data_IF_436273108153
#
_entry.id   IF_436273108153
#
_cell.length_a   1.000
_cell.length_b   1.000
_cell.length_c   1.000
_cell.angle_alpha   90.00
_cell.angle_beta   90.00
_cell.angle_gamma   90.00
#
_symmetry.space_group_name_H-M   'P 1'
#
loop_
_entity.id
_entity.type
_entity.pdbx_description
1 polymer ?
#
# COMPACT_ATOMS: atom_id res chain seq x y z
N UNK A 1 41.47 7.22 6.24
CA UNK A 1 40.67 7.61 4.89
C UNK A 1 39.26 7.25 5.32
N UNK A 2 38.45 7.41 5.91
CA UNK A 2 37.02 7.46 6.05
C UNK A 2 36.02 7.04 4.64
N UNK A 3 36.24 5.66 4.43
CA UNK A 3 35.18 5.20 3.07
C UNK A 3 33.89 5.53 3.65
N UNK A 4 33.21 6.47 3.67
CA UNK A 4 31.83 6.55 3.71
C UNK A 4 31.21 5.65 2.57
N UNK A 5 30.95 4.31 3.10
CA UNK A 5 30.04 3.84 2.04
C UNK A 5 28.79 4.88 1.91
N UNK A 6 28.88 5.18 0.46
CA UNK A 6 27.41 5.41 0.07
C UNK A 6 26.12 4.19 -0.20
N UNK A 7 25.44 4.81 0.96
CA UNK A 7 24.28 3.77 1.09
C UNK A 7 23.18 3.51 -0.09
N UNK A 8 23.09 2.72 -0.42
CA UNK A 8 22.63 2.00 -2.39
C UNK A 8 21.31 3.48 -2.14
N UNK A 9 20.93 3.91 -3.49
CA UNK A 9 20.08 4.63 -3.77
C UNK A 9 18.63 3.80 -3.67
N UNK A 10 18.96 3.02 -3.72
CA UNK A 10 17.07 2.04 -3.44
C UNK A 10 16.73 1.76 -1.85
N UNK A 11 18.02 1.95 -1.19
CA UNK A 11 18.00 1.65 0.28
C UNK A 11 17.13 3.61 0.87
N UNK A 12 17.41 4.39 0.29
CA UNK A 12 17.10 5.81 0.74
C UNK A 12 15.94 5.96 0.16
N UNK A 13 15.55 5.28 -1.07
CA UNK A 13 14.12 5.22 -1.41
C UNK A 13 12.94 4.46 -0.79
N UNK A 14 13.36 3.37 -0.15
CA UNK A 14 12.32 2.27 0.44
C UNK A 14 12.34 2.84 1.55
N UNK A 15 13.18 3.24 2.24
CA UNK A 15 12.77 4.55 3.57
C UNK A 15 12.26 5.86 3.52
N UNK A 16 12.34 6.62 2.37
CA UNK A 16 11.76 7.48 1.85
C UNK A 16 10.52 7.10 1.59
N UNK A 17 10.06 6.20 1.04
CA UNK A 17 8.61 5.91 1.06
C UNK A 17 7.86 4.93 1.98
N UNK A 18 8.93 4.52 3.05
CA UNK A 18 8.11 4.07 4.29
C UNK A 18 7.82 5.13 4.99
N UNK A 19 8.21 6.41 5.34
CA UNK A 19 8.36 7.95 5.61
C UNK A 19 6.72 8.39 4.77
N UNK A 20 7.45 8.45 3.66
CA UNK A 20 6.81 9.63 2.39
C UNK A 20 5.30 8.74 2.58
N UNK A 21 5.00 7.69 2.61
CA UNK A 21 3.62 7.54 2.48
C UNK A 21 2.71 7.11 3.99
N UNK A 22 3.78 6.95 5.06
CA UNK A 22 2.37 7.19 6.07
C UNK A 22 3.78 6.75 7.24
N UNK A 23 3.85 8.03 7.95
CA UNK A 23 5.35 8.50 8.84
C UNK A 23 5.25 7.68 10.09
N UNK A 24 4.97 6.37 10.33
CA UNK A 24 5.16 5.62 11.40
C UNK A 24 6.17 4.85 11.55
N UNK A 25 6.84 4.48 12.97
CA UNK A 25 7.99 3.63 12.97
C UNK A 25 7.66 2.36 12.82
N UNK A 26 8.12 1.08 12.28
CA UNK A 26 7.99 -0.29 12.60
C UNK A 26 7.40 -0.30 14.17
N UNK A 27 7.46 0.00 15.67
CA UNK A 27 7.42 -0.48 16.56
C UNK A 27 6.05 0.03 16.89
N UNK A 28 5.58 1.32 15.84
CA UNK A 28 4.02 2.07 15.84
C UNK A 28 3.46 0.98 15.47
N UNK A 29 4.18 0.57 13.80
CA UNK A 29 2.73 -0.17 13.13
C UNK A 29 2.57 -1.78 13.64
N UNK A 30 3.19 -2.24 14.45
CA UNK A 30 3.27 -3.41 15.19
C UNK A 30 2.07 -3.80 15.79
N UNK A 31 2.38 -2.24 16.35
CA UNK A 31 1.30 -1.88 18.10
C UNK A 31 -0.23 -1.49 17.66
N UNK A 32 0.07 -1.16 16.51
CA UNK A 32 -1.41 0.12 15.43
C UNK A 32 -2.00 -1.50 14.79
N UNK A 33 -1.61 -2.97 14.65
CA UNK A 33 -2.13 -3.93 13.53
C UNK A 33 -2.21 -3.15 12.05
N UNK A 34 -1.60 -2.05 12.20
CA UNK A 34 -1.93 -1.79 10.32
C UNK A 34 -0.95 -2.32 9.15
N UNK A 35 -1.85 -2.76 8.01
CA UNK A 35 -2.00 -3.69 7.33
C UNK A 35 -1.29 -3.16 5.43
N UNK A 36 -1.12 -1.62 5.63
CA UNK A 36 -1.22 -0.72 4.38
C UNK A 36 -0.08 -1.25 3.60
N UNK A 37 0.34 -0.69 2.39
CA UNK A 37 1.10 -0.42 1.52
C UNK A 37 2.45 0.10 2.46
N UNK A 38 2.53 0.32 3.40
CA UNK A 38 3.92 1.92 3.79
C UNK A 38 4.28 0.47 4.27
N UNK A 39 3.52 -0.42 5.27
CA UNK A 39 3.71 -1.71 5.90
C UNK A 39 5.04 -2.20 5.15
N UNK A 40 4.39 -2.62 3.71
CA UNK A 40 4.71 -3.38 2.51
C UNK A 40 6.45 -2.35 2.47
N UNK A 41 6.58 -1.12 2.02
CA UNK A 41 8.02 -0.74 1.90
C UNK A 41 8.56 -0.43 3.07
N UNK A 42 8.28 -0.66 4.27
CA UNK A 42 9.17 -0.55 5.54
C UNK A 42 9.70 -1.97 5.89
N UNK A 43 9.06 -2.93 5.53
CA UNK A 43 9.15 -4.10 5.68
C UNK A 43 10.45 -4.84 4.96
N UNK A 44 10.57 -4.51 3.84
CA UNK A 44 11.21 -4.43 2.54
C UNK A 44 12.43 -3.66 2.89
N UNK A 45 12.37 -2.26 3.33
CA UNK A 45 13.57 -1.64 3.74
C UNK A 45 14.06 -2.48 4.94
N UNK A 46 13.32 -2.93 6.20
CA UNK A 46 13.88 -3.45 7.28
C UNK A 46 14.71 -5.12 6.98
N UNK A 47 14.22 -5.87 6.20
CA UNK A 47 14.88 -7.16 5.16
C UNK A 47 15.88 -6.51 4.51
N UNK A 48 16.20 -5.60 4.06
CA UNK A 48 17.58 -4.64 3.07
C UNK A 48 18.56 -4.47 4.36
N UNK A 49 17.85 -3.86 4.88
CA UNK A 49 19.19 -3.12 6.44
C UNK A 49 19.55 -4.00 6.90
N UNK A 50 18.72 -4.80 7.62
CA UNK A 50 19.14 -6.24 8.29
C UNK A 50 20.29 -6.69 7.89
N UNK A 51 19.94 -7.46 6.49
CA UNK A 51 20.81 -8.41 5.78
C UNK A 51 22.29 -7.65 5.38
N UNK A 52 21.96 -6.19 5.02
CA UNK A 52 23.48 -5.56 5.01
C UNK A 52 24.19 -5.65 6.49
N UNK A 53 23.64 -4.97 7.20
CA UNK A 53 24.11 -5.47 8.72
C UNK A 53 24.56 -6.62 9.06
N UNK A 54 24.06 -7.48 8.48
CA UNK A 54 24.25 -8.98 8.69
C UNK A 54 25.76 -9.32 7.99
N UNK A 55 25.58 -8.91 6.57
CA UNK A 55 26.93 -8.94 6.13
C UNK A 55 28.29 -8.29 6.23
N UNK A 56 28.17 -7.04 6.59
CA UNK A 56 28.78 -5.49 8.25
C UNK A 56 29.92 -6.56 8.99
N UNK A 57 28.96 -7.61 9.74
CA UNK A 57 28.87 -7.80 11.04
C UNK A 57 29.85 -9.56 10.63
N UNK A 58 29.09 -9.90 9.99
CA UNK A 58 30.27 -11.20 9.26
C UNK A 58 31.75 -10.84 8.45
N UNK A 59 31.80 -9.74 8.46
CA UNK A 59 33.42 -9.35 8.00
C UNK A 59 33.94 -9.15 8.77
N UNK A 60 34.01 -8.99 10.08
CA UNK A 60 34.74 -9.34 10.95
C UNK A 60 35.71 -10.72 11.23
N UNK A 61 36.51 -11.07 11.35
CA UNK A 61 37.42 -12.24 11.81
C UNK A 61 37.11 -12.59 13.47
N UNK A 62 35.86 -11.98 13.64
CA UNK A 62 35.94 -12.54 15.30
C UNK A 62 34.09 -12.58 15.31
N UNK A 63 33.41 -12.58 14.26
CA UNK A 63 32.10 -12.54 14.11
C UNK A 63 31.39 -14.10 14.51
N UNK A 64 32.04 -14.60 14.44
CA UNK A 64 31.34 -16.00 15.01
C UNK A 64 32.78 -16.88 15.56
N UNK A 65 32.54 -17.71 16.50
CA UNK A 65 33.70 -18.18 17.36
C UNK A 65 33.36 -20.03 17.36
N UNK A 66 32.35 -20.29 16.55
CA UNK A 66 31.83 -22.11 16.94
C UNK A 66 31.59 -22.13 15.48
N UNK A 67 31.47 -23.24 14.85
CA UNK A 67 30.96 -24.24 13.92
C UNK A 67 28.90 -24.30 14.35
N UNK A 68 28.16 -24.40 15.53
CA UNK A 68 27.40 -24.22 15.70
C UNK A 68 26.52 -22.63 14.97
N UNK A 69 27.40 -22.06 15.62
CA UNK A 69 26.81 -20.84 15.35
C UNK A 69 27.03 -20.29 13.72
N UNK A 70 28.14 -20.86 12.94
CA UNK A 70 27.82 -20.34 11.41
C UNK A 70 26.52 -21.35 10.67
N UNK A 71 26.50 -22.41 11.37
CA UNK A 71 25.19 -22.92 11.02
C UNK A 71 23.90 -22.40 11.13
N UNK A 72 23.62 -22.13 12.17
CA UNK A 72 22.44 -21.21 13.00
C UNK A 72 22.52 -20.16 11.75
N UNK A 73 23.58 -19.09 11.68
CA UNK A 73 23.73 -17.93 10.65
C UNK A 73 23.03 -18.21 8.89
N UNK A 74 23.76 -19.47 8.77
CA UNK A 74 23.43 -20.05 7.36
C UNK A 74 22.20 -20.49 6.98
N UNK A 75 21.47 -21.38 8.29
CA UNK A 75 19.80 -21.43 8.45
C UNK A 75 18.84 -20.15 8.31
N UNK A 76 19.23 -19.47 9.09
CA UNK A 76 18.82 -17.80 8.60
C UNK A 76 19.00 -17.17 7.60
N UNK A 77 19.79 -17.22 6.78
CA UNK A 77 20.07 -16.57 5.54
C UNK A 77 19.16 -17.62 4.34
N UNK A 78 19.14 -18.99 4.46
CA UNK A 78 18.13 -20.05 3.81
C UNK A 78 16.92 -19.22 4.28
N UNK A 79 16.25 -19.42 5.22
CA UNK A 79 14.98 -18.82 5.52
C UNK A 79 14.97 -17.64 5.11
N UNK A 80 15.75 -16.17 4.94
CA UNK A 80 15.97 -14.79 4.43
C UNK A 80 15.51 -15.39 2.42
N UNK A 81 16.33 -16.16 2.37
CA UNK A 81 16.00 -16.48 0.73
C UNK A 81 14.75 -17.11 0.33
N UNK A 82 14.41 -17.97 1.11
CA UNK A 82 12.84 -18.86 0.72
C UNK A 82 12.03 -18.07 1.29
N UNK A 83 11.63 -16.80 2.25
CA UNK A 83 11.01 -15.54 2.47
C UNK A 83 10.69 -14.72 1.09
N UNK A 84 12.08 -14.35 1.03
CA UNK A 84 12.06 -13.49 -0.11
C UNK A 84 11.83 -13.81 -1.70
N UNK A 85 11.98 -14.85 -2.02
CA UNK A 85 11.65 -15.39 -3.08
C UNK A 85 9.99 -15.97 -2.99
N UNK A 86 9.44 -16.32 -1.92
CA UNK A 86 8.10 -16.45 -1.31
C UNK A 86 7.38 -14.56 -1.96
N UNK A 87 7.75 -13.72 -1.63
CA UNK A 87 7.35 -12.40 -1.61
C UNK A 87 7.62 -12.19 -3.02
N UNK A 88 8.71 -12.32 -3.81
CA UNK A 88 8.73 -11.31 -5.29
C UNK A 88 7.95 -12.74 -5.94
N UNK A 89 7.55 -13.85 -5.72
CA UNK A 89 6.08 -14.27 -6.29
C UNK A 89 4.45 -13.60 -6.29
N UNK A 90 4.48 -13.23 -4.45
CA UNK A 90 3.36 -12.14 -4.08
C UNK A 90 3.75 -11.05 -5.32
N UNK A 91 4.30 -10.88 -5.64
CA UNK A 91 4.42 -9.34 -6.15
C UNK A 91 3.92 -9.68 -7.28
N UNK A 92 4.56 -10.41 -8.51
CA UNK A 92 4.01 -10.82 -9.38
C UNK A 92 2.89 -10.75 -10.00
N UNK A 93 1.88 -11.63 -8.51
CA UNK A 93 0.83 -11.85 -8.71
C UNK A 93 0.15 -10.88 -9.09
N UNK A 94 0.40 -9.17 -7.99
CA UNK A 94 0.03 -8.28 -7.32
C UNK A 94 -0.27 -7.37 -8.65
N UNK A 95 1.03 -7.74 -9.45
CA UNK A 95 1.27 -6.32 -10.31
C UNK A 95 0.65 -7.40 -11.25
N UNK A 96 0.22 -8.59 -11.93
CA UNK A 96 -0.41 -8.92 -12.77
C UNK A 96 -2.21 -8.42 -12.87
N UNK A 97 -2.65 -9.15 -10.74
CA UNK A 97 -3.82 -8.48 -10.44
C UNK A 97 -4.31 -7.08 -11.06
N UNK A 98 -2.89 -6.10 -10.98
CA UNK A 98 -3.15 -4.45 -10.77
C UNK A 98 -3.67 -4.36 -12.72
N UNK A 99 -2.58 -4.77 -13.29
CA UNK A 99 -2.79 -4.43 -14.63
C UNK A 99 -4.39 -5.14 -14.96
N UNK A 100 -4.78 -6.26 -15.25
CA UNK A 100 -6.17 -6.77 -15.43
C UNK A 100 -7.00 -5.85 -15.10
N UNK A 101 -6.75 -5.04 -13.87
CA UNK A 101 -7.80 -3.40 -13.37
C UNK A 101 -7.96 -2.72 -13.78
N UNK A 102 -6.52 -2.09 -14.63
CA UNK A 102 -6.39 -0.83 -15.24
C UNK A 102 -5.63 -0.12 -14.25
N UNK A 103 -5.35 -0.50 -13.01
CA UNK A 103 -5.16 0.09 -12.18
C UNK A 103 -3.49 0.48 -12.54
N UNK A 104 -3.11 -0.02 -12.93
CA UNK A 104 -1.06 0.27 -13.29
C UNK A 104 -1.06 0.28 -14.26
N UNK A 105 -0.04 1.26 -15.00
CA UNK A 105 0.15 1.56 -16.24
C UNK A 105 0.97 0.10 -16.58
N UNK A 106 0.96 0.00 -17.55
CA UNK A 106 1.76 -1.67 -18.29
C UNK A 106 3.06 -1.38 -17.69
N UNK A 107 2.98 -2.93 -17.06
CA UNK A 107 4.03 -3.23 -16.20
C UNK A 107 5.54 -3.80 -17.32
N UNK A 108 6.58 -2.92 -16.27
CA UNK A 108 7.48 -2.86 -17.43
C UNK A 108 7.73 -4.32 -17.92
N UNK A 109 8.15 -4.39 -19.39
CA UNK A 109 9.01 -5.39 -20.33
C UNK A 109 9.83 -5.72 -19.44
N UNK A 110 10.21 -7.00 -18.99
CA UNK A 110 10.97 -7.31 -18.35
C UNK A 110 11.24 -7.66 -17.03
N UNK A 111 10.29 -6.70 -16.44
CA UNK A 111 9.99 -7.22 -14.66
C UNK A 111 10.25 -8.64 -14.13
N UNK A 112 9.67 -9.17 -15.22
CA UNK A 112 9.36 -10.70 -14.46
C UNK A 112 11.02 -11.12 -14.53
N UNK A 113 11.44 -11.04 -15.63
CA UNK A 113 12.72 -11.33 -15.85
C UNK A 113 14.15 -10.90 -14.90
N UNK A 114 13.65 -9.68 -14.25
CA UNK A 114 14.25 -9.15 -13.27
C UNK A 114 13.97 -9.47 -11.91
N UNK A 115 12.74 -9.93 -11.44
CA UNK A 115 12.35 -10.62 -10.36
C UNK A 115 13.38 -11.66 -10.35
N UNK A 116 13.07 -12.53 -12.11
CA UNK A 116 13.30 -13.93 -11.43
C UNK A 116 14.77 -14.34 -11.44
N UNK A 117 15.71 -13.35 -11.59
CA UNK A 117 17.23 -13.07 -11.30
C UNK A 117 17.96 -13.02 -10.27
N UNK A 118 18.77 -13.71 -10.28
CA UNK A 118 19.68 -13.82 -8.72
C UNK A 118 20.01 -12.43 -8.27
N UNK A 119 20.06 -12.71 -7.08
CA UNK A 119 19.53 -11.32 -6.13
C UNK A 119 21.56 -10.82 -6.52
N UNK A 120 21.33 -9.33 -7.08
CA UNK A 120 23.16 -8.65 -6.98
C UNK A 120 22.29 -6.82 -6.99
N UNK A 121 23.43 -6.39 -6.58
CA UNK A 121 23.29 -4.90 -6.01
C UNK A 121 23.34 -4.18 -7.87
N UNK A 122 23.79 -4.61 -8.48
CA UNK A 122 23.29 -4.61 -9.94
C UNK A 122 21.85 -4.88 -10.75
N UNK A 123 20.99 -5.94 -10.10
CA UNK A 123 19.57 -6.30 -10.49
C UNK A 123 19.17 -4.83 -9.25
N UNK A 124 19.05 -4.67 -8.02
CA UNK A 124 18.43 -4.07 -7.86
C UNK A 124 18.61 -2.62 -8.09
N UNK A 125 19.12 -1.88 -8.28
CA UNK A 125 19.67 -0.85 -9.10
C UNK A 125 18.90 -0.44 -10.72
N UNK A 126 19.03 -1.74 -10.91
CA UNK A 126 18.39 -1.89 -12.84
C UNK A 126 17.17 -2.14 -12.06
N UNK A 127 16.34 -2.92 -11.72
CA UNK A 127 15.20 -2.92 -10.84
C UNK A 127 14.54 -1.05 -10.96
N UNK A 128 15.29 -0.70 -9.64
CA UNK A 128 14.70 1.04 -9.55
C UNK A 128 14.75 1.91 -10.63
N UNK A 129 16.03 1.45 -12.02
CA UNK A 129 15.91 2.26 -13.02
C UNK A 129 14.98 1.74 -13.31
N UNK A 130 14.55 0.90 -14.29
CA UNK A 130 13.29 0.17 -14.74
C UNK A 130 11.86 0.50 -14.39
N UNK A 131 11.84 0.47 -13.12
CA UNK A 131 10.49 1.00 -12.44
C UNK A 131 10.57 2.44 -12.41
N UNK A 132 11.51 3.26 -11.96
CA UNK A 132 11.61 4.84 -12.11
C UNK A 132 10.77 5.50 -13.31
N UNK A 133 11.10 4.80 -14.28
CA UNK A 133 10.65 5.06 -15.75
C UNK A 133 9.02 4.82 -15.77
N UNK A 134 8.58 3.92 -15.35
CA UNK A 134 7.39 3.81 -15.05
C UNK A 134 6.53 5.36 -14.32
N UNK A 135 5.67 6.04 -15.42
CA UNK A 135 4.80 7.12 -15.15
C UNK A 135 3.95 6.42 -13.63
N UNK A 136 3.94 7.35 -12.58
CA UNK A 136 3.24 6.69 -11.64
C UNK A 136 1.84 7.47 -12.21
N UNK A 137 1.06 6.16 -12.50
CA UNK A 137 -0.59 6.89 -12.83
C UNK A 137 -0.81 7.45 -11.24
N UNK A 138 -1.28 8.73 -11.69
CA UNK A 138 -1.46 9.83 -10.46
C UNK A 138 -0.68 10.01 -9.12
N UNK A 139 -0.76 11.01 -8.46
CA UNK A 139 -0.18 11.80 -7.83
C UNK A 139 -1.73 10.65 -6.64
N UNK A 140 -0.77 9.66 -5.57
CA UNK A 140 -1.93 9.23 -4.52
C UNK A 140 -2.30 10.78 -3.88
N UNK A 141 -3.89 11.05 -3.49
CA UNK A 141 -4.61 12.19 -3.58
C UNK A 141 -3.77 12.86 -2.09
N UNK A 142 -2.90 12.27 -1.25
CA UNK A 142 -2.30 12.70 -0.13
C UNK A 142 -3.39 13.62 1.10
N UNK A 143 -4.15 12.95 0.66
CA UNK A 143 -5.69 13.71 2.07
C UNK A 143 -6.85 12.59 2.15
N UNK A 144 -7.37 12.22 2.51
CA UNK A 144 -8.79 11.57 2.55
C UNK A 144 -9.73 12.43 1.93
N UNK A 145 -9.72 13.64 2.30
CA UNK A 145 -10.40 14.28 0.75
C UNK A 145 -10.45 14.63 -0.79
N UNK A 146 -9.07 14.63 -0.66
CA UNK A 146 -8.59 13.81 -2.73
C UNK A 146 -8.87 12.95 -2.70
N UNK A 147 -8.81 11.86 -1.71
CA UNK A 147 -9.01 10.53 -2.21
C UNK A 147 -10.64 10.43 -2.03
N UNK A 148 -11.15 11.14 -1.58
CA UNK A 148 -12.96 11.08 -1.43
C UNK A 148 -13.37 11.74 -2.87
N UNK A 149 -12.90 12.53 -3.53
CA UNK A 149 -13.23 13.51 -4.34
C UNK A 149 -13.03 12.84 -5.89
N UNK A 150 -11.38 12.56 -5.79
CA UNK A 150 -10.74 11.30 -6.94
C UNK A 150 -11.85 10.17 -6.98
N UNK A 151 -12.46 9.48 -6.01
CA UNK A 151 -13.01 8.54 -6.17
C UNK A 151 -14.92 8.77 -6.62
N UNK A 152 -15.10 9.73 -6.22
CA UNK A 152 -16.29 10.58 -6.68
C UNK A 152 -16.38 10.35 -7.84
N UNK A 153 -15.38 11.11 -8.81
CA UNK A 153 -14.93 11.32 -10.38
C UNK A 153 -15.01 9.82 -10.66
N UNK A 154 -14.77 9.25 -10.41
CA UNK A 154 -14.55 7.87 -10.85
C UNK A 154 -15.80 6.90 -11.23
N UNK A 155 -16.56 7.18 -9.96
CA UNK A 155 -18.04 6.73 -9.77
C UNK A 155 -19.23 7.83 -10.44
N UNK A 156 -19.10 8.58 -11.30
CA UNK A 156 -19.79 9.51 -11.91
C UNK A 156 -20.83 9.58 -12.54
N UNK A 157 -21.18 7.52 -12.66
CA UNK A 157 -22.22 7.31 -13.15
C UNK A 157 -23.17 6.82 -11.94
N UNK A 158 -22.72 6.75 -11.01
CA UNK A 158 -23.37 6.48 -9.78
C UNK A 158 -23.58 7.73 -8.81
N UNK A 159 -22.99 9.00 -8.94
CA UNK A 159 -22.99 9.97 -8.39
C UNK A 159 -24.37 11.01 -8.41
N UNK A 160 -25.19 11.03 -7.33
CA UNK A 160 -26.10 11.55 -7.10
C UNK A 160 -26.07 13.27 -8.00
N UNK A 161 -26.85 13.84 -8.85
CA UNK A 161 -26.30 14.87 -9.52
C UNK A 161 -26.49 16.11 -8.82
N UNK A 162 -26.71 16.32 -7.90
CA UNK A 162 -26.96 17.16 -6.42
C UNK A 162 -25.90 17.99 -6.07
N UNK A 163 -25.70 19.44 -5.83
CA UNK A 163 -24.93 20.72 -5.46
C UNK A 163 -23.81 20.16 -4.54
N UNK A 164 -24.47 19.02 -3.28
CA UNK A 164 -24.33 18.68 -2.36
C UNK A 164 -23.73 17.13 -2.17
N UNK A 165 -23.98 16.34 -3.19
CA UNK A 165 -23.51 15.38 -3.60
C UNK A 165 -22.06 14.90 -3.09
N UNK A 166 -20.88 15.67 -2.83
CA UNK A 166 -19.42 15.46 -2.17
C UNK A 166 -19.76 17.03 -1.08
N UNK A 167 -19.48 16.03 0.28
CA UNK A 167 -18.93 17.15 1.28
C UNK A 167 -17.58 16.67 2.03
N UNK A 168 -16.96 17.44 2.22
CA UNK A 168 -16.21 17.12 3.26
C UNK A 168 -15.98 18.51 4.80
N UNK A 169 -16.05 17.76 5.62
CA UNK A 169 -15.95 18.47 7.29
C UNK A 169 -14.95 18.10 7.61
N UNK A 170 -14.39 19.62 8.97
CA UNK A 170 -13.25 19.35 9.91
C UNK A 170 -11.90 19.50 9.02
N UNK A 171 -11.21 20.50 9.47
CA UNK A 171 -9.80 20.36 8.79
C UNK A 171 -8.93 18.63 8.92
N UNK A 172 -8.17 18.67 8.29
CA UNK A 172 -7.39 17.21 7.89
C UNK A 172 -6.67 16.74 9.10
N UNK A 173 -6.24 17.86 10.09
CA UNK A 173 -5.97 17.25 11.41
C UNK A 173 -6.44 17.40 12.27
N UNK A 174 -8.11 17.70 12.19
CA UNK A 174 -8.81 17.45 13.35
C UNK A 174 -9.66 15.99 13.19
N UNK A 175 -9.58 15.81 14.64
CA UNK A 175 -10.46 14.74 15.00
C UNK A 175 -11.74 13.94 14.71
N UNK A 176 -12.48 15.61 13.62
CA UNK A 176 -13.95 15.15 13.13
C UNK A 176 -13.92 15.83 11.89
N UNK A 177 -12.39 15.29 11.00
CA UNK A 177 -12.28 15.08 9.72
C UNK A 177 -13.12 14.24 9.12
N UNK A 178 -14.24 14.62 8.16
CA UNK A 178 -14.60 13.55 7.77
C UNK A 178 -15.39 13.98 6.44
N UNK A 179 -15.70 12.97 6.00
CA UNK A 179 -16.47 13.31 4.46
C UNK A 179 -17.22 12.02 3.53
N UNK A 180 -18.13 12.60 2.47
CA UNK A 180 -18.81 11.50 1.91
C UNK A 180 -19.46 11.75 0.42
N UNK A 181 -19.47 11.04 -0.16
CA UNK A 181 -20.04 11.35 -1.19
C UNK A 181 -21.43 10.54 -1.52
N UNK A 182 -22.39 11.33 -2.11
CA UNK A 182 -23.84 10.20 -2.63
C UNK A 182 -24.02 9.56 -4.04
N UNK A 183 -24.14 8.41 -3.94
CA UNK A 183 -24.17 7.52 -4.77
C UNK A 183 -25.52 7.09 -4.52
N UNK A 184 -26.09 6.15 -6.42
CA UNK A 184 -27.34 5.83 -6.42
C UNK A 184 -27.23 4.35 -6.84
N UNK A 185 -27.41 3.51 -6.18
CA UNK A 185 -27.38 1.92 -7.26
C UNK A 185 -28.63 1.24 -7.24
N UNK A 186 -28.84 0.60 -8.13
CA UNK A 186 -30.58 -0.15 -8.28
C UNK A 186 -31.69 0.26 -7.70
N UNK A 187 -31.67 1.78 -7.32
CA UNK A 187 -33.26 3.00 -6.65
C UNK A 187 -32.83 3.16 -5.62
N UNK A 188 -31.57 2.42 -4.77
CA UNK A 188 -31.54 2.63 -3.44
C UNK A 188 -30.20 3.75 -3.82
N UNK A 189 -30.47 4.93 -2.71
CA UNK A 189 -29.20 5.74 -2.51
C UNK A 189 -27.76 5.55 -1.17
N UNK A 190 -26.82 5.57 -1.39
CA UNK A 190 -25.63 5.03 -0.55
C UNK A 190 -24.90 6.34 -0.59
N UNK A 191 -24.50 6.48 0.82
CA UNK A 191 -22.99 7.19 0.76
C UNK A 191 -21.60 6.28 1.33
N UNK A 192 -20.93 6.97 0.60
CA UNK A 192 -19.25 6.07 0.54
C UNK A 192 -18.69 7.49 1.23
N UNK A 193 -18.49 6.77 2.74
CA UNK A 193 -17.95 7.80 3.40
C UNK A 193 -16.51 7.29 4.13
N UNK A 194 -15.68 8.74 4.81
CA UNK A 194 -14.80 8.08 5.45
C UNK A 194 -15.03 9.06 6.88
N UNK A 195 -14.45 8.68 8.30
CA UNK A 195 -14.28 9.47 9.29
C UNK A 195 -12.55 9.14 10.01
N UNK A 196 -12.01 10.12 10.39
CA UNK A 196 -10.78 10.49 10.72
C UNK A 196 -10.76 9.49 11.84
N UNK A 197 -11.61 9.64 12.53
CA UNK A 197 -11.32 9.04 14.31
C UNK A 197 -11.91 7.69 14.24
N UNK A 198 -12.73 7.13 13.54
CA UNK A 198 -13.00 5.80 13.09
C UNK A 198 -12.24 4.87 12.36
N UNK A 199 -10.90 4.05 12.96
CA UNK A 199 -10.15 3.45 12.45
C UNK A 199 -9.65 3.45 11.39
N UNK A 200 -9.42 4.45 10.01
CA UNK A 200 -9.13 5.09 9.15
C UNK A 200 -10.23 3.91 7.90
N UNK A 201 -11.22 3.78 8.76
CA UNK A 201 -12.53 2.54 7.47
C UNK A 201 -12.93 3.42 7.06
N UNK A 202 -13.26 3.20 5.25
CA UNK A 202 -14.11 3.49 4.52
C UNK A 202 -14.98 2.35 4.43
N UNK A 203 -16.48 2.74 4.36
CA UNK A 203 -17.85 2.08 4.12
C UNK A 203 -18.62 2.98 3.52
N UNK A 204 -19.48 1.91 2.50
CA UNK A 204 -21.06 2.52 2.09
C UNK A 204 -22.28 2.70 3.06
N UNK A 205 -22.52 3.09 3.60
CA UNK A 205 -23.67 3.81 4.25
C UNK A 205 -25.02 3.65 3.76
N UNK A 206 -26.80 2.99 3.77
CA UNK A 206 -27.29 3.39 3.14
C UNK A 206 -27.69 4.39 3.40
N UNK A 207 -28.57 5.46 2.66
CA UNK A 207 -28.82 6.62 3.17
C UNK A 207 -30.13 6.82 2.71
N UNK A 208 -31.40 7.58 3.20
CA UNK A 208 -31.12 8.64 4.20
C UNK A 208 -31.89 7.33 5.46
N UNK A 209 -31.16 6.20 5.59
CA UNK A 209 -31.91 5.53 6.64
C UNK A 209 -31.20 5.64 7.75
N UNK A 210 -32.14 5.55 8.99
CA UNK A 210 -30.86 5.35 10.47
C UNK A 210 -31.69 4.49 11.23
N UNK A 211 -30.90 3.54 11.90
CA UNK A 211 -29.30 3.45 11.78
C UNK A 211 -29.16 2.22 10.65
N UNK A 212 -28.19 2.97 9.72
CA UNK A 212 -28.65 2.24 8.34
C UNK A 212 -27.26 1.14 8.23
N UNK A 213 -27.58 0.06 7.23
CA UNK A 213 -27.16 -0.88 6.55
C UNK A 213 -25.45 -0.22 6.25
N UNK A 214 -24.33 -0.87 6.85
CA UNK A 214 -22.93 -0.64 6.71
C UNK A 214 -22.07 -1.48 6.26
N UNK A 215 -21.86 -1.17 4.87
CA UNK A 215 -20.76 -2.77 3.95
C UNK A 215 -19.27 -1.97 3.98
N UNK A 216 -18.29 -2.41 4.95
CA UNK A 216 -17.18 -1.78 4.84
C UNK A 216 -16.51 -2.40 3.61
N UNK A 217 -15.38 -1.39 3.30
CA UNK A 217 -14.88 -1.43 2.36
C UNK A 217 -13.41 -2.14 2.24
N UNK A 218 -12.90 -1.56 3.70
CA UNK A 218 -11.52 -1.78 4.12
C UNK A 218 -10.88 -1.19 4.65
N UNK A 219 -9.97 -1.03 5.65
CA UNK A 219 -8.85 -0.22 6.38
C UNK A 219 -8.32 0.87 5.32
N UNK A 220 -8.22 2.07 4.62
CA UNK A 220 -7.74 2.84 4.14
C UNK A 220 -7.24 4.06 4.97
N UNK A 221 -5.66 3.88 5.19
CA UNK A 221 -5.60 5.60 5.25
C UNK A 221 -5.23 6.61 4.80
N UNK A 222 -5.05 7.75 5.01
CA UNK A 222 -5.16 8.92 3.74
C UNK A 222 -3.97 8.92 2.92
N UNK A 223 -3.09 8.17 3.34
CA UNK A 223 -2.03 7.85 2.44
C UNK A 223 -1.82 6.67 1.51
N UNK A 224 -3.24 5.78 1.81
CA UNK A 224 -2.98 4.52 1.20
C UNK A 224 -4.51 4.65 -0.24
N UNK A 225 -5.14 5.54 0.13
CA UNK A 225 -6.69 5.88 -0.37
C UNK A 225 -6.73 5.69 -1.96
N UNK A 226 -6.19 5.10 -2.54
CA UNK A 226 -6.60 5.40 -4.21
C UNK A 226 -7.61 5.32 -4.94
N UNK A 227 -8.37 6.44 -5.28
CA UNK A 227 -9.51 6.79 -6.02
C UNK A 227 -10.00 5.72 -6.40
N UNK A 228 -9.06 5.01 -7.54
CA UNK A 228 -9.42 3.67 -8.50
C UNK A 228 -10.02 2.65 -7.55
N UNK A 229 -8.98 1.92 -6.55
CA UNK A 229 -9.12 1.43 -5.52
C UNK A 229 -10.36 1.12 -4.39
N UNK A 230 -10.52 2.16 -4.48
CA UNK A 230 -11.85 2.64 -3.51
C UNK A 230 -13.15 2.53 -4.65
N UNK A 231 -13.19 3.43 -5.54
CA UNK A 231 -13.99 2.98 -6.53
C UNK A 231 -14.52 1.40 -6.77
N UNK A 232 -13.21 0.32 -7.20
CA UNK A 232 -13.24 -0.48 -7.42
C UNK A 232 -13.95 -1.27 -6.52
N UNK A 233 -13.59 -1.41 -4.90
CA UNK A 233 -14.33 -1.65 -3.63
C UNK A 233 -15.94 -1.33 -3.27
N UNK A 234 -15.82 -0.21 -3.56
CA UNK A 234 -17.36 0.66 -3.38
C UNK A 234 -17.94 -0.06 -4.27
N UNK A 235 -17.54 -0.69 -5.70
CA UNK A 235 -18.42 -1.15 -6.73
C UNK A 235 -18.74 -2.71 -6.30
N UNK A 236 -17.96 -3.43 -5.84
CA UNK A 236 -17.74 -4.84 -5.84
C UNK A 236 -19.13 -5.02 -4.35
N UNK A 237 -19.10 -3.70 -3.30
CA UNK A 237 -19.45 -4.35 -2.07
C UNK A 237 -21.05 -3.84 -2.45
N UNK A 238 -21.52 -2.64 -3.55
CA UNK A 238 -22.35 -2.79 -4.11
C UNK A 238 -23.46 -3.73 -4.40
N UNK A 239 -22.67 -4.55 -5.42
CA UNK A 239 -22.86 -5.31 -6.48
C UNK A 239 -23.33 -6.60 -5.77
N UNK A 240 -22.31 -7.28 -4.24
CA UNK A 240 -22.38 -8.09 -3.60
C UNK A 240 -24.06 -7.80 -2.62
N UNK A 241 -23.87 -6.71 -2.20
CA UNK A 241 -25.58 -6.11 -1.37
C UNK A 241 -26.58 -6.57 -2.08
N UNK A 242 -26.60 -5.79 -3.71
CA UNK A 242 -27.62 -6.50 -4.58
C UNK A 242 -27.91 -7.64 -4.86
N UNK A 243 -26.69 -8.62 -5.21
CA UNK A 243 -27.07 -10.27 -5.34
C UNK A 243 -27.57 -10.86 -3.85
N UNK A 244 -26.93 -10.49 -3.11
CA UNK A 244 -27.85 -10.90 -1.90
C UNK A 244 -29.36 -10.65 -0.99
N UNK A 245 -29.56 -8.92 -1.71
CA UNK A 245 -30.83 -8.60 -1.39
C UNK A 245 -32.08 -8.60 -2.29
N UNK A 246 -31.89 -9.74 -3.61
CA UNK A 246 -32.87 -9.81 -4.75
C UNK A 246 -33.64 -11.01 -4.48
#
# INVERSE_FOLDING_TARGET
MSETTTRAAWLELLEGWGRDCAGCTPEELDGLGVTGPEATAWYAFCAADHTEQLAGALASPWALHTPEQVGAVAAALTAVQWHAERAKRRLLDLLTAMAERGEAGPVPPGLPELLAAAPSEEAADRLLAELSTVPLLRPVPGTLAGALRGTAELLGDLLVPEEDAVEVFGDPDEPDHQGWARLRHEGSEWRLYFHSHDEDEWFLDDFPAEPGTRLPLGGFSAGTAHPAQLAAAARAALAQWAAEHR
#
